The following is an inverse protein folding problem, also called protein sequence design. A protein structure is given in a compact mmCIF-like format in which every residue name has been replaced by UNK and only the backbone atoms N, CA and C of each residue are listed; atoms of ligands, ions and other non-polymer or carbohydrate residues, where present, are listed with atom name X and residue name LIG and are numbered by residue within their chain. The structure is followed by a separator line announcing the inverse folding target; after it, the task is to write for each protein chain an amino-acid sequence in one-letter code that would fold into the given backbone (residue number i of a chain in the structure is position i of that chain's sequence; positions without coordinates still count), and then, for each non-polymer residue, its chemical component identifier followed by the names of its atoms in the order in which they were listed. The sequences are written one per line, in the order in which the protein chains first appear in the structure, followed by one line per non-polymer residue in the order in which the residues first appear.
data_IF_635099387239
#
_entry.id   IF_635099387239
#
_cell.length_a   1.000
_cell.length_b   1.000
_cell.length_c   1.000
_cell.angle_alpha   90.00
_cell.angle_beta   90.00
_cell.angle_gamma   90.00
#
_symmetry.space_group_name_H-M   'P 1'
#
loop_
_entity.id
_entity.type
_entity.pdbx_description
1 polymer ?
#
# COMPACT_ATOMS: atom_id res chain seq x y z
N UNK A 1 -4.42 -12.99 16.59
CA UNK A 1 -5.04 -12.17 15.46
C UNK A 1 -4.20 -12.11 14.32
N UNK A 2 -4.47 -12.06 12.99
CA UNK A 2 -3.22 -11.54 12.50
C UNK A 2 -3.86 -11.26 10.90
N UNK A 3 -4.94 -9.86 11.24
CA UNK A 3 -5.42 -9.31 10.12
C UNK A 3 -4.05 -8.21 9.82
N UNK A 4 -3.29 -8.01 10.78
CA UNK A 4 -1.77 -7.17 10.52
C UNK A 4 -2.53 -5.57 10.37
N UNK A 5 -3.50 -5.21 10.21
CA UNK A 5 -3.88 -4.32 10.66
C UNK A 5 -3.04 -2.91 11.06
N UNK A 6 -2.85 -1.80 11.36
CA UNK A 6 -2.29 -0.93 11.82
C UNK A 6 -3.08 0.20 11.82
N UNK A 7 -3.63 0.63 10.75
CA UNK A 7 -4.98 1.41 10.44
C UNK A 7 -5.23 1.30 9.14
N UNK A 8 -6.36 2.05 8.83
CA UNK A 8 -6.99 1.98 7.44
C UNK A 8 -8.51 2.17 7.68
N UNK A 9 -9.40 2.65 6.94
CA UNK A 9 -10.38 3.75 6.84
C UNK A 9 -11.19 2.45 5.74
N UNK A 10 -12.90 2.85 5.72
CA UNK A 10 -13.38 2.38 4.90
C UNK A 10 -14.37 2.97 4.33
N UNK A 11 -15.38 2.94 3.34
CA UNK A 11 -16.62 2.89 3.17
C UNK A 11 -17.38 1.78 2.86
N UNK A 12 -18.79 1.99 3.54
CA UNK A 12 -19.97 0.35 3.37
C UNK A 12 -19.62 -0.25 4.25
N UNK A 13 -20.01 -1.21 3.92
CA UNK A 13 -19.82 -2.72 5.18
C UNK A 13 -18.70 -2.82 5.94
N UNK A 14 -18.58 -3.02 7.11
CA UNK A 14 -17.76 -3.02 8.18
C UNK A 14 -16.90 -3.82 7.96
N UNK A 15 -15.60 -4.12 8.20
CA UNK A 15 -14.86 -4.99 7.80
C UNK A 15 -14.97 -6.22 8.98
N UNK A 16 -14.77 -7.28 8.99
CA UNK A 16 -15.61 -8.38 10.04
C UNK A 16 -14.62 -8.55 10.82
N UNK A 17 -13.04 -7.79 11.04
CA UNK A 17 -12.54 -7.78 12.48
C UNK A 17 -13.14 -6.24 13.30
N UNK A 18 -13.73 -5.50 12.64
CA UNK A 18 -14.48 -4.27 13.33
C UNK A 18 -13.29 -3.54 13.62
N UNK A 19 -12.15 -3.19 13.00
CA UNK A 19 -11.37 -1.91 12.91
C UNK A 19 -11.29 -1.16 11.76
N UNK A 20 -10.68 0.46 11.39
CA UNK A 20 -11.15 1.11 10.72
C UNK A 20 -11.90 2.21 11.01
N UNK A 21 -11.29 3.26 10.18
CA UNK A 21 -12.40 4.42 10.46
C UNK A 21 -13.29 4.61 9.88
N UNK A 22 -14.89 4.05 9.77
CA UNK A 22 -15.78 4.34 8.71
C UNK A 22 -15.83 6.11 8.21
N UNK A 23 -15.79 6.11 6.87
CA UNK A 23 -15.90 7.06 6.28
C UNK A 23 -17.49 7.43 5.24
N UNK A 24 -17.69 8.68 5.14
CA UNK A 24 -18.58 8.59 4.09
C UNK A 24 -18.33 8.43 2.67
N UNK A 25 -18.75 8.05 1.73
CA UNK A 25 -19.07 8.00 -0.04
C UNK A 25 -18.08 9.18 -0.32
N UNK A 26 -17.25 8.62 -1.00
CA UNK A 26 -16.93 10.40 -2.06
C UNK A 26 -16.03 11.24 -1.09
N UNK A 27 -15.11 10.97 -0.21
CA UNK A 27 -14.41 11.92 0.56
C UNK A 27 -13.82 12.45 0.08
N UNK A 28 -12.89 13.21 -0.05
CA UNK A 28 -11.68 13.56 -0.33
C UNK A 28 -10.29 12.73 -0.04
N UNK A 29 -9.21 12.88 -1.24
CA UNK A 29 -8.10 11.83 -0.96
C UNK A 29 -7.03 11.90 0.25
N UNK A 30 -7.44 13.74 0.90
CA UNK A 30 -6.68 14.30 2.16
C UNK A 30 -7.16 13.56 3.42
N UNK A 31 -9.01 13.40 3.15
CA UNK A 31 -9.51 12.86 4.67
C UNK A 31 -8.67 10.88 4.57
N UNK A 32 -8.92 10.36 3.38
CA UNK A 32 -8.32 8.94 2.75
C UNK A 32 -7.01 9.10 3.78
N UNK A 33 -6.39 10.13 3.46
CA UNK A 33 -4.70 10.12 4.08
C UNK A 33 -5.10 10.10 5.66
N UNK A 34 -5.26 10.89 6.13
CA UNK A 34 -5.82 10.89 7.67
C UNK A 34 -6.01 9.63 8.17
N UNK A 35 -7.39 9.32 7.96
CA UNK A 35 -8.04 8.42 8.52
C UNK A 35 -7.86 6.78 8.03
N UNK A 36 -6.77 6.61 7.01
CA UNK A 36 -5.98 5.44 6.85
C UNK A 36 -4.77 5.39 7.48
N UNK A 37 -4.30 6.39 8.18
CA UNK A 37 -3.05 6.74 8.49
C UNK A 37 -1.77 6.65 7.63
N UNK A 38 -2.33 7.14 6.83
CA UNK A 38 -1.35 7.51 5.47
C UNK A 38 -0.44 8.87 5.53
N UNK A 39 -0.90 9.59 6.48
CA UNK A 39 -0.58 10.93 6.36
C UNK A 39 0.82 11.18 6.70
N UNK A 40 1.70 10.68 6.58
CA UNK A 40 3.20 10.71 6.66
C UNK A 40 4.32 10.37 5.43
N UNK A 41 5.40 10.94 5.94
CA UNK A 41 6.69 9.89 4.70
C UNK A 41 7.29 8.94 5.06
N UNK A 42 7.68 8.64 4.19
CA UNK A 42 8.68 7.84 4.20
C UNK A 42 10.13 8.43 3.84
N UNK A 43 10.93 8.67 4.53
CA UNK A 43 12.14 9.20 5.00
C UNK A 43 12.97 8.31 5.10
N UNK A 44 14.76 8.60 4.63
CA UNK A 44 15.80 8.03 5.10
C UNK A 44 17.18 8.06 5.16
N UNK A 45 17.59 7.62 5.78
CA UNK A 45 18.84 7.80 6.58
C UNK A 45 20.33 6.55 6.02
N UNK A 46 21.31 6.71 6.58
CA UNK A 46 22.31 5.89 6.26
C UNK A 46 22.21 4.83 7.99
N UNK A 47 22.86 3.66 7.17
CA UNK A 47 23.27 2.53 7.95
C UNK A 47 24.18 2.37 8.76
N UNK A 48 24.41 2.76 10.12
CA UNK A 48 25.84 2.44 11.09
C UNK A 48 25.27 1.14 11.80
N UNK A 49 26.50 0.02 12.08
CA UNK A 49 25.98 -1.39 12.78
C UNK A 49 27.43 -1.27 13.84
N UNK A 50 26.93 -1.80 15.08
CA UNK A 50 27.90 -1.65 16.23
C UNK A 50 28.95 -3.31 16.06
N UNK A 51 30.41 -3.29 15.71
CA UNK A 51 30.87 -3.90 15.80
C UNK A 51 31.62 -4.21 17.27
N UNK A 52 32.49 -5.72 17.70
CA UNK A 52 33.46 -5.85 18.71
C UNK A 52 34.55 -6.41 17.83
N UNK A 53 35.46 -5.80 18.27
CA UNK A 53 36.81 -6.08 17.94
C UNK A 53 37.66 -6.84 18.15
N UNK A 54 38.67 -7.35 17.70
CA UNK A 54 39.18 -8.48 19.37
C UNK A 54 39.95 -7.51 19.95
N UNK A 55 40.04 -7.29 20.56
CA UNK A 55 40.13 -6.00 21.77
C UNK A 55 39.37 -5.93 22.56
N UNK A 56 37.92 -6.34 22.58
CA UNK A 56 36.93 -5.94 23.25
C UNK A 56 35.98 -4.76 23.41
N UNK A 57 36.55 -3.82 22.54
CA UNK A 57 36.20 -2.50 21.90
C UNK A 57 34.87 -2.40 21.29
N UNK A 58 33.69 -1.77 21.81
CA UNK A 58 33.03 -1.43 20.77
C UNK A 58 32.78 -0.80 19.48
N UNK A 59 32.73 -0.49 18.31
CA UNK A 59 33.32 0.14 17.42
C UNK A 59 31.45 0.70 16.54
N UNK A 60 30.98 1.95 16.16
CA UNK A 60 30.31 2.18 15.35
C UNK A 60 30.78 2.13 13.53
N UNK A 61 30.33 1.14 13.05
CA UNK A 61 30.79 0.90 11.81
C UNK A 61 29.70 1.18 10.42
N UNK A 62 30.31 2.74 9.36
CA UNK A 62 28.86 2.73 8.44
C UNK A 62 28.94 1.53 7.61
N UNK A 63 27.34 1.43 6.94
CA UNK A 63 27.28 0.65 6.06
C UNK A 63 26.57 1.01 4.47
N UNK A 64 27.74 1.77 4.36
CA UNK A 64 27.32 2.09 2.88
C UNK A 64 26.44 1.75 1.75
N UNK A 65 26.22 0.69 1.31
CA UNK A 65 25.41 -0.38 0.78
C UNK A 65 24.36 0.44 0.93
N UNK A 66 23.75 0.45 2.28
CA UNK A 66 22.17 0.47 2.56
C UNK A 66 21.92 1.89 3.36
N UNK A 67 20.47 2.14 3.36
CA UNK A 67 19.70 2.83 4.00
C UNK A 67 18.59 2.67 4.31
N UNK A 68 18.47 2.86 5.64
CA UNK A 68 17.35 2.79 6.73
C UNK A 68 16.20 3.89 6.34
N UNK A 69 15.11 2.58 5.98
CA UNK A 69 13.86 3.75 5.84
C UNK A 69 12.99 3.81 7.14
N UNK A 70 12.51 4.56 7.25
CA UNK A 70 11.66 5.47 8.53
C UNK A 70 10.65 6.00 8.26
N UNK A 71 9.51 6.42 9.37
CA UNK A 71 8.22 7.48 9.47
C UNK A 71 8.93 8.83 9.42
N UNK A 72 8.58 9.58 8.88
CA UNK A 72 8.47 11.35 9.29
C UNK A 72 7.70 11.61 10.72
N UNK A 73 6.42 10.84 10.63
CA UNK A 73 5.60 11.49 11.82
C UNK A 73 6.31 10.56 13.56
N UNK A 74 6.57 9.68 13.29
CA UNK A 74 7.45 9.07 14.81
C UNK A 74 8.49 8.11 14.60
N UNK A 75 9.48 8.79 13.62
CA UNK A 75 10.69 8.22 13.53
C UNK A 75 10.75 6.26 14.13
N UNK A 76 9.96 5.62 13.39
CA UNK A 76 9.96 4.17 13.44
C UNK A 76 10.54 4.07 12.02
N UNK A 77 11.23 2.82 12.74
CA UNK A 77 12.21 2.26 11.52
C UNK A 77 11.07 1.37 10.68
N UNK A 78 11.36 1.18 9.33
CA UNK A 78 10.72 0.27 8.40
C UNK A 78 11.25 -0.92 8.03
N UNK A 79 12.26 -0.34 7.33
CA UNK A 79 13.50 -1.62 6.79
C UNK A 79 14.77 -0.88 5.91
N UNK A 80 15.55 -1.72 6.35
CA UNK A 80 16.62 -1.62 5.97
C UNK A 80 16.89 -2.07 4.34
N UNK A 81 17.24 -1.03 3.10
CA UNK A 81 17.06 -1.67 2.11
C UNK A 81 18.54 -0.82 1.41
N UNK A 82 18.80 -1.82 -0.05
CA UNK A 82 20.25 -0.66 -0.70
C UNK A 82 19.83 0.63 -0.53
N UNK A 83 21.01 1.46 -1.36
CA UNK A 83 21.37 2.71 -1.62
C UNK A 83 20.00 2.70 -2.89
N UNK A 84 20.13 1.53 -3.84
CA UNK A 84 19.18 2.08 -5.29
C UNK A 84 17.92 1.74 -4.86
N UNK A 85 17.28 1.41 -4.30
CA UNK A 85 16.12 1.15 -3.45
C UNK A 85 14.74 2.32 -3.50
N UNK A 86 14.25 2.42 -4.89
CA UNK A 86 13.02 3.78 -4.68
C UNK A 86 11.65 3.02 -4.47
N UNK A 87 11.71 3.91 -2.80
CA UNK A 87 10.45 3.91 -2.16
C UNK A 87 9.05 4.84 -2.77
N UNK A 88 7.77 4.25 -2.79
CA UNK A 88 6.87 4.82 -3.12
C UNK A 88 6.30 5.14 -1.58
N UNK A 89 5.68 6.26 -1.92
CA UNK A 89 5.33 7.17 -0.54
C UNK A 89 3.87 6.23 -0.51
N UNK A 90 3.43 6.48 0.94
CA UNK A 90 1.98 6.36 1.26
C UNK A 90 1.19 7.43 0.36
N UNK A 91 1.29 8.28 0.27
CA UNK A 91 0.07 9.93 -0.43
C UNK A 91 0.29 9.34 -2.00
N UNK A 92 1.62 8.56 -2.61
CA UNK A 92 1.18 8.40 -4.03
C UNK A 92 0.44 7.06 -4.51
N UNK A 93 0.45 6.48 -2.91
CA UNK A 93 -0.89 4.87 -3.24
C UNK A 93 -2.24 5.59 -3.20
N UNK A 94 -2.68 6.57 -2.88
CA UNK A 94 -3.82 7.59 -2.83
C UNK A 94 -4.26 8.55 -4.31
N UNK A 95 -3.18 9.24 -4.01
CA UNK A 95 -2.62 9.98 -5.21
C UNK A 95 -3.49 9.08 -6.89
N UNK A 96 -2.48 8.07 -7.07
CA UNK A 96 -2.81 6.54 -7.97
C UNK A 96 -4.65 6.72 -8.53
N UNK A 97 -5.46 7.48 -7.69
CA UNK A 97 -6.67 7.32 -7.75
C UNK A 97 -7.37 8.32 -7.96
N UNK A 98 -6.79 9.80 -8.01
CA UNK A 98 -6.95 10.81 -7.80
C UNK A 98 -8.18 11.20 -9.19
N UNK A 99 -7.36 11.04 -10.41
CA UNK A 99 -8.10 11.21 -11.71
C UNK A 99 -9.14 9.82 -11.97
N UNK A 100 -8.96 8.96 -11.07
CA UNK A 100 -9.73 7.57 -11.47
C UNK A 100 -11.14 7.68 -10.67
N UNK A 101 -11.33 8.93 -9.40
CA UNK A 101 -12.11 9.15 -9.44
C UNK A 101 -13.20 10.25 -9.19
N UNK A 102 -12.59 11.14 -10.55
CA UNK A 102 -12.22 12.25 -10.69
C UNK A 102 -13.43 12.12 -12.19
N UNK A 103 -12.85 11.52 -12.77
CA UNK A 103 -13.37 11.32 -14.10
C UNK A 103 -13.68 9.58 -14.83
N UNK A 104 -13.29 8.51 -13.93
CA UNK A 104 -13.68 7.11 -14.82
C UNK A 104 -15.07 6.39 -13.32
N UNK A 105 -15.63 7.27 -13.05
CA UNK A 105 -16.78 6.63 -11.65
C UNK A 105 -16.08 5.38 -10.60
N UNK A 106 -14.69 5.89 -9.95
CA UNK A 106 -14.05 4.96 -9.61
C UNK A 106 -14.64 5.51 -8.50
N UNK A 107 -14.56 4.17 -6.86
CA UNK A 107 -14.92 5.07 -5.80
C UNK A 107 -14.04 4.40 -4.81
N UNK A 108 -13.41 5.17 -3.89
CA UNK A 108 -12.58 4.85 -3.17
C UNK A 108 -13.19 3.61 -2.09
N UNK A 109 -12.77 2.44 -1.57
CA UNK A 109 -14.00 1.59 -0.52
C UNK A 109 -12.73 1.20 0.74
N UNK A 110 -11.31 1.27 0.77
CA UNK A 110 -10.27 0.78 1.45
C UNK A 110 -9.23 1.00 1.43
N UNK A 111 -8.71 1.52 2.61
CA UNK A 111 -7.35 2.26 2.45
C UNK A 111 -6.77 2.06 3.58
N UNK A 112 -5.36 1.62 3.53
CA UNK A 112 -4.53 1.54 4.78
C UNK A 112 -3.16 1.00 4.95
N UNK A 113 -2.59 0.99 6.20
CA UNK A 113 -1.25 0.47 6.68
C UNK A 113 -1.51 -1.18 7.19
N UNK A 114 -0.82 -1.66 6.98
CA UNK A 114 -0.07 -3.03 7.70
C UNK A 114 0.90 -3.40 8.07
N UNK A 115 1.36 -4.24 9.10
CA UNK A 115 2.73 -4.55 9.07
C UNK A 115 3.48 -3.72 10.12
N UNK A 116 2.85 -2.86 10.62
CA UNK A 116 3.56 -2.21 11.09
C UNK A 116 4.26 -0.62 10.29
N UNK A 117 3.40 -0.41 9.59
CA UNK A 117 4.24 1.06 8.66
C UNK A 117 5.05 0.29 7.19
N UNK A 118 5.04 -0.94 6.71
CA UNK A 118 6.09 -1.73 6.23
C UNK A 118 5.25 -1.98 4.93
N UNK A 119 3.48 -1.81 4.79
CA UNK A 119 3.19 -2.15 3.84
C UNK A 119 1.90 -1.47 3.84
N UNK A 120 1.41 -1.18 2.57
CA UNK A 120 0.19 0.12 2.10
C UNK A 120 -0.59 -0.44 1.10
N UNK A 121 -1.86 -0.27 1.15
CA UNK A 121 -2.99 -0.33 0.00
C UNK A 121 -3.60 0.66 -0.05
N UNK A 122 -4.46 0.79 -1.18
CA UNK A 122 -5.86 1.58 -1.75
C UNK A 122 -6.56 0.62 -2.35
N UNK A 123 -8.19 0.57 -2.60
CA UNK A 123 -9.01 -0.61 -3.46
C UNK A 123 -10.23 0.55 -4.01
N UNK A 124 -10.31 0.93 -4.82
CA UNK A 124 -11.16 1.61 -5.73
C UNK A 124 -12.12 0.75 -6.25
N UNK A 125 -13.64 1.08 -6.13
CA UNK A 125 -14.53 -0.15 -6.85
C UNK A 125 -14.95 0.57 -8.68
N UNK A 126 -14.74 -0.24 -9.38
CA UNK A 126 -14.40 0.36 -10.66
C UNK A 126 -15.92 0.27 -11.06
N UNK A 127 -17.11 0.56 -10.50
CA UNK A 127 -18.39 0.64 -10.90
C UNK A 127 -18.75 -0.84 -11.26
N UNK A 128 -17.91 -1.90 -12.30
CA UNK A 128 -18.27 -3.09 -12.73
C UNK A 128 -18.85 -3.80 -11.86
N UNK A 129 -19.86 -5.06 -11.93
CA UNK A 129 -20.27 -5.22 -10.91
C UNK A 129 -21.41 -7.06 -12.23
N UNK A 130 -21.13 -7.66 -11.52
CA UNK A 130 -21.70 -9.64 -12.29
C UNK A 130 -22.52 -9.98 -11.00
N UNK A 131 -23.72 -9.85 -11.91
CA UNK A 131 -25.04 -10.43 -10.71
C UNK A 131 -24.38 -12.19 -10.98
N UNK A 132 -23.93 -12.98 -9.94
CA UNK A 132 -23.80 -14.29 -10.27
C UNK A 132 -25.54 -15.15 -9.84
N UNK A 133 -25.80 -16.54 -10.63
CA UNK A 133 -26.96 -17.06 -10.47
C UNK A 133 -27.68 -17.58 -9.04
N UNK A 134 -28.63 -16.76 -8.39
CA UNK A 134 -28.49 -16.94 -6.67
C UNK A 134 -29.12 -15.05 -6.67
N UNK A 135 -28.77 -13.92 -6.78
CA UNK A 135 -28.67 -13.17 -6.82
C UNK A 135 -27.48 -12.37 -6.26
N UNK A 136 -26.46 -12.90 -5.64
CA UNK A 136 -25.22 -12.23 -5.18
C UNK A 136 -24.84 -11.56 -6.52
N UNK A 137 -24.45 -10.07 -6.07
CA UNK A 137 -23.42 -9.28 -6.72
C UNK A 137 -22.03 -9.28 -6.44
N UNK A 138 -21.01 -9.39 -7.58
CA UNK A 138 -19.39 -9.55 -7.15
C UNK A 138 -19.28 -8.11 -7.72
N UNK A 139 -18.30 -7.31 -7.67
CA UNK A 139 -18.13 -6.01 -7.46
C UNK A 139 -16.53 -6.29 -7.54
N UNK A 140 -16.07 -5.52 -9.02
CA UNK A 140 -15.01 -5.42 -9.65
C UNK A 140 -13.87 -4.39 -9.06
N UNK A 141 -13.03 -4.52 -8.86
CA UNK A 141 -12.04 -3.85 -7.93
C UNK A 141 -10.68 -3.06 -8.35
N UNK A 142 -10.18 -2.15 -8.49
CA UNK A 142 -8.89 -1.82 -8.67
C UNK A 142 -8.03 -1.65 -7.42
N UNK A 143 -7.10 -2.81 -6.74
CA UNK A 143 -6.27 -2.48 -5.92
C UNK A 143 -4.74 -1.79 -6.06
N UNK A 144 -4.24 -0.97 -5.97
CA UNK A 144 -2.90 -1.25 -5.63
C UNK A 144 -2.11 -1.11 -4.08
N UNK A 145 -1.07 -1.78 -4.25
CA UNK A 145 -0.21 -2.19 -3.24
C UNK A 145 1.24 -2.19 -3.45
N UNK A 146 2.06 -1.55 -2.15
CA UNK A 146 3.08 -1.70 -1.60
C UNK A 146 3.91 -2.25 -0.49
N UNK A 147 5.41 -2.68 -0.50
CA UNK A 147 5.88 -2.68 0.40
C UNK A 147 7.25 -1.58 0.25
N UNK A 148 7.66 -0.88 1.77
CA UNK A 148 8.91 -0.55 1.56
C UNK A 148 9.79 -1.54 2.02
N UNK A 149 9.42 -2.71 2.67
CA UNK A 149 10.57 -3.78 3.35
C UNK A 149 11.21 -4.78 1.77
N UNK A 150 10.68 -4.73 0.74
CA UNK A 150 10.89 -5.50 -0.07
C UNK A 150 10.06 -6.76 -0.80
N UNK A 151 9.00 -6.46 0.10
CA UNK A 151 8.68 -8.12 0.57
C UNK A 151 7.53 -8.15 -0.54
N UNK A 152 6.99 -6.74 -0.89
CA UNK A 152 5.71 -6.67 -2.51
C UNK A 152 6.29 -5.54 -3.18
N UNK A 153 6.71 -5.59 -4.79
CA UNK A 153 6.59 -4.73 -5.75
C UNK A 153 5.68 -3.80 -5.54
N UNK A 154 5.63 -2.52 -6.04
CA UNK A 154 4.15 -2.09 -6.00
C UNK A 154 3.74 -2.38 -7.19
N UNK A 155 2.38 -3.12 -6.98
CA UNK A 155 1.32 -3.99 -7.73
C UNK A 155 -0.02 -3.12 -7.77
N UNK A 156 -0.44 -3.01 -8.88
CA UNK A 156 -1.69 -2.75 -9.27
C UNK A 156 -2.18 -3.86 -10.30
N UNK A 157 -3.48 -3.84 -9.60
CA UNK A 157 -4.36 -5.25 -10.12
C UNK A 157 -5.93 -5.51 -10.06
N UNK A 158 -6.56 -5.94 -10.78
CA UNK A 158 -7.87 -5.96 -10.89
C UNK A 158 -8.39 -6.63 -10.06
N UNK A 159 -9.34 -6.94 -8.95
CA UNK A 159 -9.55 -8.15 -8.04
C UNK A 159 -11.59 -8.21 -7.94
N UNK A 160 -11.84 -9.13 -7.55
CA UNK A 160 -13.16 -8.99 -7.49
C UNK A 160 -13.66 -9.19 -5.74
N UNK A 161 -12.10 -9.24 -5.01
CA UNK A 161 -12.10 -9.05 -3.52
C UNK A 161 -11.85 -7.99 -3.03
N UNK A 162 -12.63 -7.42 -2.06
CA UNK A 162 -13.18 -6.44 -1.33
C UNK A 162 -11.31 -6.64 0.06
N UNK A 163 -10.62 -6.07 -0.38
CA UNK A 163 -9.18 -6.15 0.73
C UNK A 163 -9.25 -5.23 1.77
N UNK A 164 -9.36 -5.96 2.99
CA UNK A 164 -9.89 -5.13 4.04
C UNK A 164 -8.62 -5.60 5.12
N UNK A 165 -7.50 -6.80 5.06
CA UNK A 165 -6.86 -7.06 5.76
C UNK A 165 -5.56 -7.58 5.01
N UNK A 166 -4.44 -8.07 5.81
CA UNK A 166 -3.36 -8.79 5.28
C UNK A 166 -3.87 -10.08 3.99
N UNK A 167 -4.56 -10.93 5.23
CA UNK A 167 -5.22 -12.30 4.40
C UNK A 167 -5.39 -12.01 2.98
N UNK A 168 -6.99 -11.18 3.47
CA UNK A 168 -7.16 -10.82 2.17
C UNK A 168 -6.28 -9.84 0.89
N UNK A 169 -5.75 -9.65 1.18
CA UNK A 169 -4.66 -8.71 0.08
C UNK A 169 -3.97 -9.73 -0.43
N UNK A 170 -3.48 -10.90 0.05
CA UNK A 170 -2.67 -11.92 -0.24
C UNK A 170 -3.09 -12.73 -0.99
N UNK A 171 -4.58 -13.20 -1.07
CA UNK A 171 -5.80 -13.51 -1.84
C UNK A 171 -5.64 -12.93 -2.94
N UNK A 172 -6.30 -11.45 -2.90
CA UNK A 172 -6.24 -10.86 -4.07
C UNK A 172 -4.87 -10.68 -4.92
N UNK A 173 -3.80 -10.61 -4.40
CA UNK A 173 -2.43 -10.45 -4.98
C UNK A 173 -1.99 -11.95 -5.74
N UNK A 174 -2.95 -12.88 -5.13
CA UNK A 174 -2.25 -14.50 -6.06
C UNK A 174 -3.74 -14.62 -7.05
N UNK A 175 -4.74 -13.58 -7.63
CA UNK A 175 -5.56 -14.17 -7.87
C UNK A 175 -5.38 -14.00 -9.75
N UNK A 176 -4.82 -13.36 -9.60
CA UNK A 176 -3.73 -12.72 -11.04
C UNK A 176 -4.96 -12.34 -12.27
N UNK A 177 -6.05 -12.56 -12.56
CA UNK A 177 -6.70 -13.07 -13.25
C UNK A 177 -7.44 -11.75 -13.84
N UNK A 178 -7.29 -10.74 -13.87
CA UNK A 178 -7.54 -9.29 -14.00
C UNK A 178 -6.75 -8.65 -15.40
N UNK A 179 -5.78 -9.05 -14.73
CA UNK A 179 -4.39 -7.99 -15.90
C UNK A 179 -3.71 -7.42 -14.83
N UNK A 180 -2.67 -7.27 -14.40
CA UNK A 180 -1.39 -7.33 -13.41
C UNK A 180 -0.29 -6.47 -13.35
N UNK A 181 -0.14 -5.29 -13.06
CA UNK A 181 0.84 -4.36 -13.33
C UNK A 181 1.74 -4.54 -12.53
N UNK A 182 3.10 -4.54 -12.18
CA UNK A 182 4.52 -4.74 -11.11
C UNK A 182 5.27 -4.08 -11.57
N UNK A 183 5.51 -3.06 -10.53
CA UNK A 183 7.17 -2.07 -10.26
C UNK A 183 7.50 -2.42 -9.36
N UNK A 184 8.95 -3.04 -10.23
CA UNK A 184 10.33 -3.06 -9.07
C UNK A 184 10.45 -1.84 -8.44
N UNK A 185 10.82 -2.10 -7.05
CA UNK A 185 11.65 -1.01 -6.43
C UNK A 185 12.69 -0.50 -6.47
N UNK A 186 13.34 -1.24 -8.11
CA UNK A 186 14.98 -0.73 -8.42
C UNK A 186 14.22 0.12 -9.57
N UNK A 187 13.12 0.62 -9.62
CA UNK A 187 12.52 1.66 -10.76
C UNK A 187 11.45 2.46 -9.79
N UNK A 188 11.60 3.84 -10.56
CA UNK A 188 10.71 4.86 -9.53
C UNK A 188 9.00 4.68 -10.24
N UNK A 189 8.33 4.64 -9.46
CA UNK A 189 7.02 4.58 -9.41
C UNK A 189 6.36 5.44 -10.53
N UNK A 190 5.84 4.97 -11.60
CA UNK A 190 5.10 6.57 -12.64
C UNK A 190 3.70 5.99 -12.75
N UNK A 191 2.71 6.47 -12.04
CA UNK A 191 0.92 6.76 -12.07
C UNK A 191 0.56 6.13 -13.01
N UNK A 192 1.01 6.73 -14.04
CA UNK A 192 0.59 7.55 -15.17
C UNK A 192 1.00 6.50 -16.15
N UNK A 193 2.01 5.73 -16.08
CA UNK A 193 2.70 4.74 -16.98
C UNK A 193 1.50 3.29 -16.77
N UNK A 194 1.40 3.14 -15.48
CA UNK A 194 1.14 1.84 -14.67
C UNK A 194 -0.77 2.16 -15.08
N UNK A 195 -1.30 3.07 -15.18
CA UNK A 195 -2.84 3.55 -15.60
C UNK A 195 -3.33 3.14 -16.74
N UNK A 196 -1.61 3.52 -17.83
CA UNK A 196 -2.32 2.85 -19.35
C UNK A 196 -1.95 1.64 -19.80
N UNK A 197 -0.95 1.11 -18.70
CA UNK A 197 -0.78 -0.31 -18.80
C UNK A 197 -1.81 -1.00 -18.08
N UNK A 198 -2.68 -0.39 -17.23
CA UNK A 198 -4.07 -1.25 -16.83
C UNK A 198 -4.98 -1.04 -17.81
N UNK A 199 -5.01 -0.02 -19.05
CA UNK A 199 -6.21 0.57 -19.52
C UNK A 199 -7.17 1.72 -18.88
N UNK A 200 -6.72 2.07 -18.14
CA UNK A 200 -7.81 3.18 -16.92
C UNK A 200 -7.39 4.69 -17.03
N UNK A 201 -6.70 4.93 -18.34
CA UNK A 201 -6.36 6.28 -18.47
C UNK A 201 -6.60 6.73 -20.08
#
# INVERSE_FOLDING_TARGET
MAHLIESMAYVGDTPWHGLGQELSPKQPIEVWAKEAGMDWRIESSDVSYMATNDKGQNLIMPFDSNKVLYRSDNLEALSVVSQRYQEVQPSEILEFYRDLTEQADFELETAGVLKGGRKFWALARTGQSATLRGGDVSHGYLLLATACDGTLATTAQFTNIRVVCNNTLAISLADGSGGVVKVPHSTTFDADKVKQQLGVS
#
